data_IF_700872635242
#
_entry.id   IF_700872635242
#
_cell.length_a   1.000
_cell.length_b   1.000
_cell.length_c   1.000
_cell.angle_alpha   90.00
_cell.angle_beta   90.00
_cell.angle_gamma   90.00
#
_symmetry.space_group_name_H-M   'P 1'
#
loop_
_entity.id
_entity.type
_entity.pdbx_description
1 polymer ?
#
# COMPACT_ATOMS: atom_id res chain seq x y z
N UNK A 1 -9.69 12.29 -14.21
CA UNK A 1 -11.40 12.34 -13.91
C UNK A 1 -10.93 12.49 -12.32
N UNK A 2 -12.44 13.47 -12.22
CA UNK A 2 -12.53 14.24 -11.13
C UNK A 2 -13.26 12.88 -10.18
N UNK A 3 -12.88 12.72 -8.81
CA UNK A 3 -13.71 12.04 -8.43
C UNK A 3 -15.09 12.39 -7.14
N UNK A 4 -15.76 14.05 -7.84
CA UNK A 4 -17.07 14.27 -7.70
C UNK A 4 -17.53 14.16 -6.45
N UNK A 5 -16.25 13.99 -5.59
CA UNK A 5 -17.49 14.36 -4.05
C UNK A 5 -17.19 15.54 -3.36
N UNK A 6 -18.35 16.06 -2.64
CA UNK A 6 -18.22 17.41 -2.29
C UNK A 6 -17.81 17.50 -1.04
N UNK A 7 -17.46 18.13 0.06
CA UNK A 7 -16.57 18.09 1.06
C UNK A 7 -16.42 19.59 1.33
N UNK A 8 -16.46 19.81 2.72
CA UNK A 8 -15.95 21.28 3.48
C UNK A 8 -14.43 21.14 4.34
N UNK A 9 -13.86 22.12 3.85
CA UNK A 9 -12.55 22.22 4.53
C UNK A 9 -12.24 23.39 4.57
N UNK A 10 -11.59 24.15 5.83
CA UNK A 10 -10.65 25.10 5.83
C UNK A 10 -9.28 25.10 4.98
N UNK A 11 -9.24 26.44 4.58
CA UNK A 11 -8.27 26.49 3.25
C UNK A 11 -6.85 26.15 4.21
N UNK A 12 -6.38 25.96 5.61
CA UNK A 12 -4.95 25.89 5.66
C UNK A 12 -5.19 24.17 6.07
N UNK A 13 -6.20 23.36 6.11
CA UNK A 13 -6.42 21.75 5.83
C UNK A 13 -6.00 21.52 4.41
N UNK A 14 -6.54 22.06 3.39
CA UNK A 14 -6.27 22.12 2.22
C UNK A 14 -4.72 22.31 2.05
N UNK A 15 -4.34 23.51 1.84
CA UNK A 15 -2.66 24.25 1.77
C UNK A 15 -2.07 23.13 2.81
N UNK A 16 -2.11 23.01 3.63
CA UNK A 16 -0.93 22.74 4.60
C UNK A 16 -0.90 23.49 5.47
N UNK A 17 0.31 23.68 6.64
CA UNK A 17 0.62 24.56 7.79
C UNK A 17 2.32 24.24 8.09
N UNK A 18 2.59 25.45 8.73
CA UNK A 18 4.23 24.89 9.00
C UNK A 18 4.35 23.49 9.83
N UNK A 19 3.33 23.09 10.77
CA UNK A 19 4.00 21.89 11.24
C UNK A 19 3.17 20.78 10.31
N UNK A 20 2.52 20.85 9.21
CA UNK A 20 2.68 19.86 8.26
C UNK A 20 2.33 20.12 6.94
N UNK A 21 3.65 20.20 6.24
CA UNK A 21 4.13 20.78 5.41
C UNK A 21 2.92 20.65 3.76
N UNK A 22 2.32 19.27 4.12
CA UNK A 22 1.25 18.91 3.02
C UNK A 22 0.23 18.93 3.86
N UNK A 23 -0.55 19.95 2.83
CA UNK A 23 -2.24 19.98 3.15
C UNK A 23 -3.45 18.54 3.33
N UNK A 24 -3.93 17.99 3.80
CA UNK A 24 -5.17 16.93 3.31
C UNK A 24 -6.13 17.06 2.51
N UNK A 25 -6.59 16.17 1.79
CA UNK A 25 -7.31 16.51 0.50
C UNK A 25 -8.75 15.98 1.20
N UNK A 26 -9.32 15.63 0.24
CA UNK A 26 -11.18 14.87 0.18
C UNK A 26 -10.69 13.63 1.37
N UNK A 27 -11.62 13.82 2.51
CA UNK A 27 -11.95 12.80 3.93
C UNK A 27 -12.41 11.68 2.89
N UNK A 28 -13.46 11.59 2.03
CA UNK A 28 -13.53 10.39 1.22
C UNK A 28 -12.65 9.49 0.22
N UNK A 29 -11.29 10.55 -0.23
CA UNK A 29 -10.51 9.67 -1.30
C UNK A 29 -9.51 9.77 0.00
N UNK A 30 -8.97 10.38 0.73
CA UNK A 30 -8.28 10.26 1.70
C UNK A 30 -8.57 8.84 3.21
N UNK A 31 -9.14 8.19 2.53
CA UNK A 31 -9.53 6.43 3.40
C UNK A 31 -7.92 5.86 3.93
N UNK A 32 -7.60 5.78 4.98
CA UNK A 32 -6.66 4.70 5.30
C UNK A 32 -6.66 3.49 4.16
N UNK A 33 -5.90 3.37 3.17
CA UNK A 33 -5.80 2.03 1.98
C UNK A 33 -6.00 0.89 3.08
N UNK A 34 -5.42 0.36 4.31
CA UNK A 34 -5.56 -0.29 5.02
C UNK A 34 -7.08 -0.86 5.94
N UNK A 35 -7.79 0.37 5.87
CA UNK A 35 -8.82 0.76 7.03
C UNK A 35 -10.08 0.12 5.28
N UNK A 36 -9.31 0.28 4.68
CA UNK A 36 -10.57 0.17 3.59
C UNK A 36 -10.69 -0.96 3.09
N UNK A 37 -9.23 -1.60 2.81
CA UNK A 37 -9.50 -2.79 2.64
C UNK A 37 -10.36 -3.91 3.70
N UNK A 38 -9.60 -3.53 5.12
CA UNK A 38 -10.76 -4.05 5.71
C UNK A 38 -12.05 -3.99 5.74
N UNK A 39 -12.56 -3.16 5.36
CA UNK A 39 -13.44 -3.00 5.35
C UNK A 39 -14.42 -4.02 4.22
N UNK A 40 -13.49 -4.15 3.00
CA UNK A 40 -13.83 -4.74 1.99
C UNK A 40 -13.94 -6.19 2.69
N UNK A 41 -13.06 -7.01 3.30
CA UNK A 41 -13.21 -8.05 3.54
C UNK A 41 -14.57 -8.16 4.32
N UNK A 42 -14.63 -7.55 5.29
CA UNK A 42 -15.46 -7.60 6.45
C UNK A 42 -17.17 -7.53 5.30
N UNK A 43 -17.09 -6.75 4.15
CA UNK A 43 -18.67 -6.87 2.95
C UNK A 43 -18.22 -8.09 2.09
N UNK A 44 -17.41 -8.77 1.91
CA UNK A 44 -17.08 -9.99 1.28
C UNK A 44 -17.47 -11.14 2.56
N UNK A 45 -17.20 -10.79 3.38
CA UNK A 45 -17.05 -12.26 4.21
C UNK A 45 -18.40 -12.22 4.69
N UNK A 46 -19.15 -11.35 5.06
CA UNK A 46 -20.74 -11.35 5.71
C UNK A 46 -21.74 -10.96 4.68
N UNK A 47 -21.45 -11.08 3.11
CA UNK A 47 -22.10 -10.20 2.20
C UNK A 47 -23.42 -9.17 2.59
N UNK A 48 -22.47 -8.06 3.39
CA UNK A 48 -23.80 -6.98 4.24
C UNK A 48 -22.58 -5.63 4.24
N UNK A 49 -23.25 -4.47 4.49
CA UNK A 49 -22.72 -3.53 4.12
C UNK A 49 -22.21 -3.20 5.57
N UNK A 50 -20.39 -2.51 5.87
CA UNK A 50 -19.93 -2.03 6.83
C UNK A 50 -19.66 -0.36 7.14
N UNK A 51 -20.86 0.47 6.81
CA UNK A 51 -20.80 2.07 7.02
C UNK A 51 -19.60 2.51 8.01
N UNK A 52 -18.82 3.73 7.92
CA UNK A 52 -17.98 4.68 8.95
C UNK A 52 -19.53 4.75 9.60
N UNK A 53 -19.49 4.74 11.40
CA UNK A 53 -20.09 4.83 12.15
C UNK A 53 -19.54 6.07 13.27
N UNK A 54 -20.68 7.18 12.82
CA UNK A 54 -20.34 8.43 14.20
C UNK A 54 -21.74 8.67 14.36
N UNK A 55 -22.81 8.23 14.21
CA UNK A 55 -24.16 8.95 14.50
C UNK A 55 -24.21 8.08 15.85
N UNK A 56 -24.31 7.03 16.36
CA UNK A 56 -24.76 6.56 17.42
C UNK A 56 -24.33 7.26 18.74
N UNK A 57 -25.38 7.70 19.45
CA UNK A 57 -25.46 8.85 20.58
C UNK A 57 -24.11 9.16 21.38
N UNK A 58 -23.62 7.92 21.63
CA UNK A 58 -22.32 7.82 22.56
C UNK A 58 -20.80 8.10 21.61
N UNK A 59 -21.10 7.43 20.42
CA UNK A 59 -19.80 8.09 19.63
C UNK A 59 -19.86 10.08 19.40
N UNK A 60 -21.50 9.79 19.18
CA UNK A 60 -21.49 11.25 18.87
C UNK A 60 -20.81 12.02 19.96
N UNK A 61 -21.44 12.49 20.92
CA UNK A 61 -20.80 12.53 22.71
C UNK A 61 -19.42 12.61 22.21
N UNK A 62 -18.85 11.83 22.61
CA UNK A 62 -17.55 11.73 22.67
C UNK A 62 -16.54 11.63 21.07
N UNK A 63 -17.54 12.70 20.35
CA UNK A 63 -16.32 12.71 19.17
C UNK A 63 -15.78 11.51 18.69
N UNK A 64 -16.48 10.57 18.67
CA UNK A 64 -15.61 8.94 18.23
C UNK A 64 -16.54 8.90 17.03
N UNK A 65 -15.55 7.64 16.40
CA UNK A 65 -16.15 6.72 15.43
C UNK A 65 -15.42 5.43 15.27
N UNK A 66 -16.05 4.27 14.93
CA UNK A 66 -16.05 3.23 14.37
C UNK A 66 -15.86 2.96 12.67
N UNK A 67 -14.61 2.41 12.48
CA UNK A 67 -13.82 2.73 11.45
C UNK A 67 -14.81 1.48 10.32
N UNK A 68 -15.75 0.48 10.89
CA UNK A 68 -17.22 0.12 10.15
C UNK A 68 -18.03 -0.56 11.31
N UNK A 69 -19.26 -0.76 11.16
CA UNK A 69 -20.49 -1.28 11.64
C UNK A 69 -21.19 -1.45 10.71
N UNK A 70 -22.21 -2.73 11.24
CA UNK A 70 -23.61 -2.84 10.74
C UNK A 70 -24.33 -3.25 11.74
N UNK A 71 -25.54 -2.56 11.54
CA UNK A 71 -26.67 -2.23 12.37
C UNK A 71 -27.48 -3.57 12.34
N UNK A 72 -27.48 -4.45 11.72
CA UNK A 72 -28.21 -5.47 11.47
C UNK A 72 -27.25 -6.95 12.06
N UNK A 73 -26.28 -7.16 11.83
CA UNK A 73 -25.14 -8.09 12.64
C UNK A 73 -25.16 -7.90 13.76
N UNK A 74 -24.83 -6.53 14.08
CA UNK A 74 -24.34 -5.90 15.76
C UNK A 74 -23.19 -6.20 15.68
N UNK A 75 -22.18 -5.80 14.57
CA UNK A 75 -20.83 -6.24 14.36
C UNK A 75 -20.28 -5.09 13.91
N UNK A 76 -18.79 -4.52 14.86
CA UNK A 76 -18.34 -3.29 14.52
C UNK A 76 -16.74 -3.76 14.07
N UNK A 77 -16.26 -3.17 13.52
CA UNK A 77 -14.19 -3.54 13.63
C UNK A 77 -13.75 -1.91 13.70
N UNK A 78 -12.78 -2.11 14.31
CA UNK A 78 -11.78 -1.01 13.93
C UNK A 78 -9.91 -1.60 13.54
N UNK A 79 -9.50 -0.79 12.28
CA UNK A 79 -8.29 -0.77 12.00
C UNK A 79 -7.04 -0.26 12.84
N UNK A 80 -6.63 -0.96 13.45
CA UNK A 80 -5.37 -0.29 14.72
C UNK A 80 -4.34 -0.32 14.18
N UNK A 81 -3.64 0.57 13.84
CA UNK A 81 -2.06 1.15 13.32
C UNK A 81 -0.89 0.88 14.76
N UNK A 82 -0.13 0.42 14.39
CA UNK A 82 0.96 0.73 15.36
C UNK A 82 0.75 1.59 16.41
N UNK A 83 0.68 2.47 16.77
CA UNK A 83 0.41 3.71 17.50
C UNK A 83 -0.40 3.02 18.08
N UNK A 84 -1.38 2.40 18.50
CA UNK A 84 -2.28 1.97 19.65
C UNK A 84 -1.62 0.91 20.50
N UNK A 85 -0.92 0.39 20.13
CA UNK A 85 0.07 -0.62 20.47
C UNK A 85 1.60 -0.17 21.14
N UNK A 86 1.95 0.88 20.80
CA UNK A 86 3.20 1.12 20.52
C UNK A 86 3.13 2.79 20.69
N UNK A 87 4.38 3.45 21.66
CA UNK A 87 4.02 4.73 21.83
C UNK A 87 5.11 5.16 20.92
N UNK A 88 4.67 6.06 19.65
CA UNK A 88 5.51 6.83 18.93
C UNK A 88 5.59 8.39 18.87
N UNK A 89 6.73 8.65 18.60
CA UNK A 89 7.03 10.12 19.11
C UNK A 89 6.47 10.76 17.73
N UNK A 90 6.19 10.18 16.61
CA UNK A 90 5.79 10.86 15.68
C UNK A 90 4.09 11.36 15.90
N UNK A 91 3.66 9.68 16.46
CA UNK A 91 1.90 10.24 16.95
C UNK A 91 1.22 10.80 18.01
N UNK A 92 2.33 10.33 19.02
CA UNK A 92 2.37 11.16 20.78
C UNK A 92 3.51 12.01 20.70
N UNK A 93 3.12 13.08 21.12
CA UNK A 93 4.28 13.98 21.41
C UNK A 93 4.96 13.73 23.15
N UNK A 94 4.09 13.01 24.25
CA UNK A 94 4.34 12.35 25.10
C UNK A 94 3.14 11.47 25.35
N UNK A 95 3.52 10.55 26.72
CA UNK A 95 3.04 9.83 27.25
C UNK A 95 2.07 9.91 27.38
N UNK A 96 1.40 11.13 27.83
CA UNK A 96 0.18 10.92 28.36
C UNK A 96 -0.49 11.02 27.16
N UNK A 97 -0.62 11.71 25.99
CA UNK A 97 -1.24 11.02 24.94
C UNK A 97 -1.35 10.02 24.51
N UNK A 98 -0.52 9.06 24.37
CA UNK A 98 -0.36 7.71 24.47
C UNK A 98 -1.70 6.85 24.91
N UNK A 99 -1.14 7.16 26.64
CA UNK A 99 -2.34 7.01 27.78
C UNK A 99 -4.10 7.18 27.75
N UNK A 100 -4.04 8.23 27.17
CA UNK A 100 -5.36 9.24 26.47
C UNK A 100 -5.92 7.98 24.96
N UNK A 101 -4.90 7.55 24.58
CA UNK A 101 -5.72 6.88 23.56
C UNK A 101 -5.68 5.35 23.80
N UNK A 102 -4.71 4.49 24.67
CA UNK A 102 -5.81 3.62 25.56
C UNK A 102 -6.69 3.70 25.97
N UNK A 103 -7.51 4.81 27.17
CA UNK A 103 -8.16 5.21 27.70
C UNK A 103 -9.45 5.41 26.69
N UNK A 104 -9.50 5.87 25.54
CA UNK A 104 -10.42 6.06 25.00
C UNK A 104 -10.49 4.64 23.86
N UNK A 105 -9.94 3.80 23.76
CA UNK A 105 -9.75 2.65 22.95
C UNK A 105 -10.50 1.44 23.94
N UNK A 106 -10.14 1.66 25.40
CA UNK A 106 -10.86 0.66 26.09
C UNK A 106 -12.19 1.23 26.46
N UNK A 107 -12.56 2.86 26.47
CA UNK A 107 -13.80 2.97 26.64
C UNK A 107 -14.72 2.71 25.55
N UNK A 108 -14.68 2.32 24.46
CA UNK A 108 -14.64 1.72 23.14
C UNK A 108 -15.33 0.44 22.79
N UNK A 109 -14.10 -0.58 23.83
CA UNK A 109 -14.54 -2.03 23.78
C UNK A 109 -15.42 -1.89 25.18
N UNK A 110 -15.96 -1.26 25.89
CA UNK A 110 -16.76 -1.28 27.12
C UNK A 110 -18.28 -0.91 26.62
N UNK A 111 -17.90 0.55 25.86
CA UNK A 111 -19.53 1.08 25.04
C UNK A 111 -20.19 0.23 23.73
N UNK A 112 -19.22 -0.77 23.04
CA UNK A 112 -19.46 -1.52 22.11
C UNK A 112 -20.36 -2.74 23.19
N UNK A 113 -19.89 -3.26 24.09
CA UNK A 113 -19.84 -4.60 24.79
C UNK A 113 -21.64 -3.91 26.11
N UNK A 114 -21.97 -2.54 26.04
CA UNK A 114 -23.09 -2.65 26.80
C UNK A 114 -23.93 -2.10 26.01
N UNK A 115 -23.53 -1.87 24.69
CA UNK A 115 -24.73 -2.00 23.90
C UNK A 115 -25.02 -2.47 22.92
N UNK A 116 -24.32 -4.38 23.23
CA UNK A 116 -24.64 -5.50 22.57
C UNK A 116 -23.66 -5.80 21.16
N UNK A 117 -22.88 -4.67 21.04
CA UNK A 117 -22.11 -4.37 19.77
C UNK A 117 -20.72 -5.54 19.77
N UNK A 118 -20.72 -6.36 19.02
CA UNK A 118 -19.91 -7.33 18.66
C UNK A 118 -18.49 -6.16 18.14
N UNK A 119 -17.05 -6.00 18.63
CA UNK A 119 -16.22 -5.17 18.55
C UNK A 119 -15.09 -6.27 17.90
N UNK A 120 -14.55 -6.39 17.06
CA UNK A 120 -13.36 -6.85 16.71
C UNK A 120 -12.37 -5.98 16.15
N UNK A 121 -11.16 -5.58 16.34
CA UNK A 121 -9.75 -5.16 16.39
C UNK A 121 -9.07 -6.05 15.33
N UNK A 122 -8.25 -5.15 14.48
CA UNK A 122 -7.39 -5.85 13.66
C UNK A 122 -6.31 -4.77 13.05
N UNK A 123 -5.23 -5.32 13.04
CA UNK A 123 -4.12 -4.47 12.35
C UNK A 123 -2.62 -4.82 12.89
N UNK A 124 -2.45 -5.21 14.14
CA UNK A 124 -1.18 -5.67 15.05
C UNK A 124 -1.66 -6.48 15.97
N UNK A 125 -0.54 -8.02 15.40
CA UNK A 125 -0.80 -9.01 16.78
C UNK A 125 0.82 -9.49 17.55
N UNK A 126 0.54 -9.73 18.82
CA UNK A 126 1.88 -10.30 19.23
C UNK A 126 2.04 -12.05 18.91
N UNK A 127 2.98 -11.79 18.30
CA UNK A 127 3.42 -13.36 17.95
C UNK A 127 4.58 -13.41 18.39
N UNK A 128 4.96 -14.75 19.79
CA UNK A 128 6.26 -14.50 20.17
C UNK A 128 7.10 -13.77 20.61
N UNK A 129 6.17 -13.25 21.34
CA UNK A 129 6.82 -11.77 22.02
C UNK A 129 6.97 -10.63 21.21
N UNK A 130 6.87 -10.26 19.39
CA UNK A 130 6.80 -9.41 18.85
C UNK A 130 5.63 -8.93 18.23
N UNK A 131 5.34 -7.48 18.09
CA UNK A 131 4.28 -6.88 17.63
C UNK A 131 4.21 -7.38 16.48
N UNK A 132 3.54 -8.16 15.38
CA UNK A 132 3.62 -8.10 14.07
C UNK A 132 2.43 -7.78 13.45
N UNK A 133 2.69 -6.73 12.20
CA UNK A 133 1.69 -6.20 11.18
C UNK A 133 0.92 -7.12 10.63
N UNK A 134 -0.49 -7.27 10.85
CA UNK A 134 -1.28 -8.16 9.97
C UNK A 134 -1.20 -8.06 8.18
N UNK A 135 -0.74 -9.02 7.38
CA UNK A 135 -0.43 -8.50 6.01
C UNK A 135 -1.81 -8.66 5.19
N UNK A 136 -2.22 -8.10 4.76
CA UNK A 136 -3.38 -8.35 3.76
C UNK A 136 -4.08 -9.50 3.29
N UNK A 137 -3.17 -10.73 3.04
CA UNK A 137 -2.56 -11.65 2.55
C UNK A 137 -3.35 -12.53 3.44
N UNK A 138 -3.00 -12.22 5.05
CA UNK A 138 -3.38 -12.91 6.45
C UNK A 138 -4.88 -12.59 6.60
N UNK A 139 -5.20 -10.83 6.09
CA UNK A 139 -6.54 -10.83 7.13
C UNK A 139 -7.74 -11.36 6.75
N UNK A 140 -7.93 -12.50 6.18
CA UNK A 140 -9.19 -12.90 6.15
C UNK A 140 -9.15 -14.15 6.81
N UNK A 141 -7.88 -14.36 7.56
CA UNK A 141 -7.64 -15.76 8.67
C UNK A 141 -7.88 -14.74 9.78
N UNK A 142 -7.36 -13.90 10.11
CA UNK A 142 -7.37 -13.13 11.08
C UNK A 142 -9.17 -12.72 11.74
N UNK A 143 -9.71 -12.25 10.65
CA UNK A 143 -11.03 -11.48 10.64
C UNK A 143 -11.88 -13.00 10.80
N UNK A 144 -11.35 -14.32 10.46
CA UNK A 144 -12.57 -15.35 10.88
C UNK A 144 -11.64 -15.89 11.92
N UNK A 145 -10.69 -15.81 12.27
CA UNK A 145 -10.33 -16.29 14.00
C UNK A 145 -10.91 -15.45 15.16
N UNK A 146 -10.70 -13.99 15.15
CA UNK A 146 -11.68 -12.90 15.84
C UNK A 146 -13.10 -13.37 15.93
N UNK A 147 -14.14 -13.32 14.76
CA UNK A 147 -15.37 -14.22 14.77
C UNK A 147 -15.58 -15.25 15.77
N UNK A 148 -14.58 -16.19 15.34
CA UNK A 148 -14.63 -17.57 16.14
C UNK A 148 -14.46 -16.98 18.13
N UNK A 149 -13.22 -16.56 18.34
CA UNK A 149 -12.88 -15.59 20.16
C UNK A 149 -14.12 -15.61 20.21
N UNK A 150 -15.07 -14.31 19.17
CA UNK A 150 -16.24 -13.22 19.79
C UNK A 150 -17.63 -14.29 19.89
N UNK A 151 -17.71 -15.54 19.39
CA UNK A 151 -18.78 -16.08 19.12
C UNK A 151 -19.82 -15.34 17.92
N UNK A 152 -19.00 -15.10 16.52
CA UNK A 152 -20.00 -14.62 16.05
C UNK A 152 -19.92 -15.12 14.68
N UNK A 153 -21.04 -15.61 14.96
CA UNK A 153 -21.54 -16.12 12.95
C UNK A 153 -21.35 -15.58 12.11
N UNK A 154 -20.29 -16.35 10.89
CA UNK A 154 -19.95 -15.97 9.89
C UNK A 154 -20.39 -16.68 8.73
N UNK A 155 -21.07 -16.94 7.32
CA UNK A 155 -20.89 -17.77 6.79
C UNK A 155 -19.88 -18.78 5.94
N UNK A 156 -20.02 -19.48 5.60
CA UNK A 156 -18.78 -20.61 5.19
C UNK A 156 -18.58 -20.14 3.88
N UNK A 157 -17.36 -19.70 3.76
CA UNK A 157 -16.68 -19.13 2.44
C UNK A 157 -15.94 -20.31 1.82
N UNK A 158 -16.55 -20.15 0.23
CA UNK A 158 -16.35 -21.49 -0.49
C UNK A 158 -14.63 -20.88 -1.36
N UNK A 159 -14.32 -20.23 -1.14
CA UNK A 159 -13.44 -19.73 -1.65
C UNK A 159 -12.62 -18.31 -0.79
N UNK A 160 -11.24 -18.40 -1.27
CA UNK A 160 -10.22 -17.46 -0.50
C UNK A 160 -10.51 -15.91 -0.80
N UNK A 161 -10.48 -14.97 -0.30
CA UNK A 161 -10.94 -13.88 -1.11
C UNK A 161 -9.52 -12.94 -1.23
N UNK A 162 -9.25 -12.74 -2.63
CA UNK A 162 -8.03 -11.77 -2.67
C UNK A 162 -8.36 -10.50 -2.88
N UNK A 163 -7.53 -9.41 -2.20
CA UNK A 163 -7.92 -8.18 -1.63
C UNK A 163 -7.37 -7.77 -3.07
N UNK A 164 -6.97 -8.25 -4.09
CA UNK A 164 -6.15 -7.39 -5.16
C UNK A 164 -7.45 -7.30 -6.01
N UNK A 165 -8.53 -8.31 -6.32
CA UNK A 165 -9.56 -8.14 -6.67
C UNK A 165 -10.87 -6.80 -6.37
N UNK A 166 -9.94 -6.29 -5.11
CA UNK A 166 -10.86 -5.29 -4.54
C UNK A 166 -10.76 -4.28 -5.41
N UNK A 167 -11.75 -3.63 -6.37
CA UNK A 167 -11.90 -1.96 -7.06
C UNK A 167 -11.86 -1.04 -6.14
N UNK A 168 -10.77 -0.91 -5.23
CA UNK A 168 -10.00 0.10 -4.37
C UNK A 168 -9.84 1.29 -5.24
N UNK A 169 -10.69 2.44 -5.68
CA UNK A 169 -10.57 3.99 -5.87
C UNK A 169 -9.77 5.20 -4.98
N UNK A 170 -9.08 4.56 -4.57
CA UNK A 170 -7.83 5.75 -3.63
C UNK A 170 -7.18 6.57 -4.56
N UNK A 171 -7.86 7.54 -5.62
CA UNK A 171 -8.05 8.28 -6.52
C UNK A 171 -6.80 9.22 -6.16
N UNK A 172 -6.83 9.56 -4.90
CA UNK A 172 -5.61 10.43 -4.32
C UNK A 172 -4.26 10.04 -4.60
N UNK A 173 -3.78 9.15 -4.24
CA UNK A 173 -2.57 8.37 -4.64
C UNK A 173 -2.28 7.71 -5.83
N UNK A 174 -2.94 7.31 -6.28
CA UNK A 174 -2.90 7.20 -8.44
C UNK A 174 -3.10 8.01 -8.86
N UNK A 175 -3.58 9.32 -8.59
CA UNK A 175 -3.27 10.16 -9.69
C UNK A 175 -2.33 11.44 -9.84
N UNK A 176 -1.73 11.24 -8.55
CA UNK A 176 -0.29 11.99 -7.91
C UNK A 176 0.90 10.94 -9.07
N UNK A 177 0.41 9.56 -8.40
CA UNK A 177 1.54 8.48 -9.41
C UNK A 177 1.68 8.71 -10.77
N UNK A 178 0.09 9.12 -11.46
CA UNK A 178 0.22 9.23 -12.95
C UNK A 178 0.72 10.53 -13.46
N UNK A 179 0.23 11.56 -12.35
CA UNK A 179 0.71 12.99 -12.67
C UNK A 179 1.92 13.01 -12.66
N UNK A 180 3.29 12.23 -12.23
CA UNK A 180 4.54 11.99 -12.28
C UNK A 180 5.07 11.25 -12.94
N UNK A 181 3.78 10.11 -13.56
CA UNK A 181 4.84 9.36 -14.47
C UNK A 181 4.57 10.48 -15.83
N UNK A 182 3.42 11.13 -16.06
CA UNK A 182 3.29 12.48 -16.86
C UNK A 182 4.62 13.18 -16.90
N UNK A 183 4.55 14.19 -16.46
CA UNK A 183 6.29 14.35 -15.77
C UNK A 183 7.23 14.23 -16.11
N UNK A 184 7.23 12.61 -15.76
CA UNK A 184 8.48 11.97 -16.19
C UNK A 184 8.41 11.73 -17.64
N UNK A 185 7.58 12.06 -18.64
CA UNK A 185 7.51 11.70 -20.36
C UNK A 185 6.91 10.21 -19.88
N UNK A 186 5.85 10.01 -19.41
CA UNK A 186 4.92 8.96 -19.75
C UNK A 186 3.86 8.52 -19.17
N UNK A 187 3.09 7.28 -18.64
CA UNK A 187 2.09 7.24 -18.71
C UNK A 187 2.22 5.82 -17.12
N UNK A 188 1.37 6.35 -16.16
CA UNK A 188 0.87 4.65 -15.09
C UNK A 188 -0.37 4.01 -15.83
N UNK A 189 -0.42 3.37 -16.16
CA UNK A 189 -0.74 2.10 -16.99
C UNK A 189 -1.99 1.36 -15.67
N UNK A 190 -1.52 0.99 -14.25
CA UNK A 190 -2.28 0.73 -13.15
C UNK A 190 -3.68 1.37 -12.98
N UNK A 191 -4.82 0.97 -12.65
CA UNK A 191 -6.16 1.59 -12.66
C UNK A 191 -6.43 1.63 -11.34
N UNK A 192 -5.55 0.97 -10.19
CA UNK A 192 -6.01 0.46 -8.92
C UNK A 192 -4.77 1.00 -7.81
N UNK A 193 -5.20 1.85 -6.79
CA UNK A 193 -3.74 1.89 -6.01
C UNK A 193 -3.90 0.84 -5.06
N UNK A 194 -2.76 0.07 -4.32
CA UNK A 194 -2.37 -1.25 -3.54
C UNK A 194 -1.81 -0.75 -2.83
N UNK A 195 -1.13 0.57 -2.78
CA UNK A 195 -0.11 1.16 -1.59
C UNK A 195 0.93 1.55 -2.29
N UNK A 196 2.01 1.70 -1.35
CA UNK A 196 3.20 2.33 -1.31
C UNK A 196 4.78 1.36 -1.58
N UNK A 197 4.42 -0.03 -1.07
CA UNK A 197 4.86 -0.89 -1.09
C UNK A 197 4.69 -1.63 -1.92
N UNK A 198 3.50 -1.67 -3.03
CA UNK A 198 3.47 -2.52 -4.40
C UNK A 198 4.29 -1.89 -5.80
N UNK A 199 3.55 -2.62 -6.37
CA UNK A 199 4.68 -2.47 -7.83
C UNK A 199 3.49 -1.84 -8.86
N UNK A 200 3.16 -1.10 -9.21
CA UNK A 200 2.60 -0.52 -10.30
C UNK A 200 3.20 -0.18 -11.95
N UNK A 201 2.18 -0.34 -12.81
CA UNK A 201 2.83 -0.48 -14.36
C UNK A 201 2.92 0.72 -15.08
N UNK A 202 4.16 1.18 -15.62
CA UNK A 202 4.28 1.86 -16.59
C UNK A 202 4.85 1.90 -17.38
N UNK A 203 4.28 2.89 -18.64
CA UNK A 203 4.79 2.93 -20.17
C UNK A 203 6.24 4.32 -20.38
N UNK A 204 7.37 4.49 -20.83
CA UNK A 204 7.50 5.29 -20.60
C UNK A 204 7.06 6.19 -21.95
N UNK A 205 7.63 7.19 -22.48
CA UNK A 205 7.23 8.22 -23.90
C UNK A 205 8.13 7.40 -25.33
N UNK A 206 9.46 6.34 -24.85
CA UNK A 206 10.16 5.46 -25.56
C UNK A 206 9.16 4.09 -25.74
N UNK A 207 7.74 4.29 -25.19
CA UNK A 207 7.23 2.75 -25.28
C UNK A 207 7.51 1.72 -24.31
N UNK A 208 8.60 1.56 -23.84
CA UNK A 208 9.09 0.62 -22.88
C UNK A 208 8.06 0.36 -21.73
N UNK A 209 7.58 -0.59 -21.41
CA UNK A 209 7.25 -1.05 -20.00
C UNK A 209 7.64 -1.34 -18.92
N UNK A 210 7.93 -0.94 -17.80
CA UNK A 210 8.39 -1.11 -16.50
C UNK A 210 7.53 -1.70 -15.02
N UNK A 211 7.79 -2.25 -14.65
CA UNK A 211 7.08 -2.45 -12.92
C UNK A 211 7.88 -1.60 -11.47
N UNK A 212 7.56 -0.65 -11.08
CA UNK A 212 8.07 0.55 -9.90
C UNK A 212 7.16 0.44 -9.36
N UNK A 213 8.08 0.47 -7.67
CA UNK A 213 7.02 0.71 -6.48
C UNK A 213 6.83 2.98 -6.59
N UNK A 214 5.80 2.83 -5.50
CA UNK A 214 5.81 4.74 -5.74
C UNK A 214 6.74 4.83 -5.33
N UNK A 215 7.61 4.89 -4.21
CA UNK A 215 8.44 5.47 -3.10
C UNK A 215 10.14 5.38 -4.51
N UNK A 216 9.96 4.13 -5.28
CA UNK A 216 10.88 4.72 -6.91
C UNK A 216 10.70 5.63 -7.68
N UNK A 217 9.21 5.61 -8.15
CA UNK A 217 9.21 6.97 -8.92
C UNK A 217 9.22 8.40 -8.55
N UNK A 218 8.06 8.71 -6.96
CA UNK A 218 7.93 9.70 -6.62
C UNK A 218 9.71 10.22 -6.18
N UNK A 219 10.28 9.21 -5.39
CA UNK A 219 11.69 9.42 -4.49
C UNK A 219 11.36 9.13 -2.94
N UNK A 220 12.79 9.36 -2.44
CA UNK A 220 12.72 9.22 -0.95
C UNK A 220 13.69 10.36 -0.58
N UNK A 221 13.81 10.78 0.71
CA UNK A 221 14.84 12.26 1.16
C UNK A 221 16.26 11.79 0.54
N UNK A 222 16.53 10.43 0.46
CA UNK A 222 18.22 10.12 0.38
C UNK A 222 18.10 10.57 -1.18
N UNK A 223 16.82 10.06 -2.22
CA UNK A 223 17.03 9.77 -3.50
C UNK A 223 15.64 11.20 -4.09
N UNK A 224 15.66 12.35 -3.99
CA UNK A 224 14.57 13.36 -4.08
C UNK A 224 13.92 13.08 -5.85
N UNK A 225 14.97 13.10 -6.68
CA UNK A 225 14.50 12.95 -7.82
C UNK A 225 13.52 11.27 -7.89
N UNK A 226 13.63 10.69 -7.16
CA UNK A 226 13.41 9.07 -7.79
C UNK A 226 14.08 8.38 -8.59
N UNK A 227 13.67 7.71 -9.72
CA UNK A 227 14.02 6.55 -10.88
C UNK A 227 13.16 6.40 -11.51
N UNK A 228 13.23 6.33 -12.99
CA UNK A 228 12.26 6.32 -14.08
C UNK A 228 12.50 5.15 -15.16
N UNK A 229 12.11 5.34 -15.76
CA UNK A 229 12.64 3.96 -17.61
C UNK A 229 13.70 3.38 -17.04
N UNK A 230 13.74 2.14 -16.52
CA UNK A 230 15.45 1.45 -16.28
C UNK A 230 16.10 1.47 -17.64
N UNK A 231 14.96 1.06 -18.80
CA UNK A 231 15.38 0.57 -19.69
C UNK A 231 16.15 2.01 -20.76
N UNK A 232 15.45 3.14 -20.43
CA UNK A 232 15.78 4.49 -20.97
C UNK A 232 17.06 5.13 -20.07
N UNK A 233 17.52 4.63 -18.91
CA UNK A 233 18.36 5.02 -17.95
C UNK A 233 19.55 4.09 -18.64
N UNK A 234 19.55 3.37 -19.09
CA UNK A 234 20.89 2.39 -19.48
C UNK A 234 20.76 2.14 -20.67
N UNK A 235 19.98 2.91 -22.15
CA UNK A 235 20.37 3.36 -23.01
C UNK A 235 21.04 4.58 -23.17
N UNK A 236 20.86 5.37 -21.92
CA UNK A 236 21.52 6.91 -21.81
C UNK A 236 22.92 6.65 -21.09
N UNK A 237 23.45 5.68 -20.41
CA UNK A 237 24.63 5.53 -19.98
C UNK A 237 25.57 5.69 -20.54
N UNK A 238 26.72 6.11 -20.42
CA UNK A 238 28.11 6.15 -21.25
C UNK A 238 28.79 4.94 -21.34
N UNK A 239 29.37 4.49 -22.57
CA UNK A 239 30.12 2.19 -22.19
C UNK A 239 30.77 2.12 -21.11
N UNK A 240 31.23 3.16 -20.67
CA UNK A 240 32.54 2.91 -19.56
C UNK A 240 31.23 2.97 -17.96
N UNK A 241 30.38 3.53 -17.86
CA UNK A 241 30.03 2.98 -16.90
C UNK A 241 28.54 2.17 -16.39
N UNK A 242 28.14 1.53 -17.96
CA UNK A 242 27.76 0.19 -17.98
C UNK A 242 28.53 -1.07 -17.51
N UNK A 243 28.42 -1.70 -16.02
CA UNK A 243 28.60 -3.02 -15.27
C UNK A 243 28.63 -3.59 -16.64
N UNK A 244 27.71 -4.21 -16.94
CA UNK A 244 27.66 -4.86 -18.53
C UNK A 244 27.32 -4.52 -19.74
N UNK A 245 28.21 -4.23 -20.77
CA UNK A 245 28.54 -4.01 -22.00
C UNK A 245 28.49 -4.77 -22.92
N UNK A 246 28.61 -4.87 -24.03
CA UNK A 246 28.90 -5.47 -25.53
C UNK A 246 30.42 -6.31 -25.00
N UNK A 247 31.08 -5.07 -24.86
CA UNK A 247 32.81 -4.77 -24.56
C UNK A 247 32.72 -5.96 -23.30
N UNK A 248 31.83 -5.87 -22.28
CA UNK A 248 32.09 -6.76 -21.39
C UNK A 248 31.82 -8.41 -21.34
N UNK A 249 30.69 -8.27 -22.59
CA UNK A 249 30.35 -9.90 -22.68
C UNK A 249 31.27 -10.25 -23.63
N UNK A 250 31.97 -9.53 -24.55
CA UNK A 250 33.46 -9.92 -25.33
C UNK A 250 34.40 -10.14 -24.23
N UNK A 251 35.05 -9.50 -23.36
CA UNK A 251 35.63 -9.83 -22.50
C UNK A 251 35.98 -10.88 -21.62
N UNK A 252 34.17 -11.53 -21.57
CA UNK A 252 33.81 -12.19 -20.55
C UNK A 252 33.32 -14.11 -21.34
N UNK A 253 34.00 -13.65 -22.90
CA UNK A 253 33.83 -14.77 -23.70
C UNK A 253 35.48 -14.98 -23.59
N UNK A 254 36.19 -14.22 -23.58
CA UNK A 254 38.13 -14.21 -23.99
C UNK A 254 38.28 -14.88 -22.63
N UNK A 255 38.31 -14.05 -21.45
CA UNK A 255 38.78 -14.38 -20.31
C UNK A 255 38.00 -16.06 -19.53
N UNK A 256 36.76 -16.54 -19.87
CA UNK A 256 36.67 -17.69 -19.83
C UNK A 256 37.90 -18.78 -20.75
N UNK A 257 38.91 -18.40 -21.35
CA UNK A 257 39.68 -19.33 -21.45
C UNK A 257 39.71 -19.85 -23.01
N UNK A 258 39.20 -19.47 -23.70
CA UNK A 258 39.63 -19.65 -25.13
C UNK A 258 38.44 -20.72 -25.72
N UNK A 259 38.12 -21.52 -24.56
CA UNK A 259 36.89 -22.75 -24.62
C UNK A 259 35.87 -22.48 -24.67
N UNK A 260 35.20 -21.77 -25.39
CA UNK A 260 33.80 -21.54 -25.94
C UNK A 260 33.15 -20.62 -24.87
N UNK A 261 32.96 -19.26 -25.72
CA UNK A 261 31.83 -18.97 -26.29
C UNK A 261 31.72 -17.45 -26.51
N UNK A 262 31.57 -17.11 -28.29
CA UNK A 262 31.66 -15.90 -28.42
C UNK A 262 30.11 -14.90 -28.36
N UNK A 263 29.64 -14.11 -27.72
CA UNK A 263 28.69 -13.05 -28.09
C UNK A 263 28.80 -12.42 -29.20
N UNK A 264 27.80 -13.57 -30.12
CA UNK A 264 26.95 -12.58 -31.29
C UNK A 264 25.95 -12.01 -30.90
N UNK A 265 25.66 -11.66 -29.89
CA UNK A 265 24.66 -10.19 -29.64
C UNK A 265 25.22 -8.85 -30.42
N UNK A 266 24.65 -7.97 -31.00
CA UNK A 266 25.24 -6.75 -31.73
C UNK A 266 25.18 -5.94 -30.05
N UNK A 267 24.79 -5.62 -29.43
CA UNK A 267 24.17 -4.88 -27.83
C UNK A 267 24.08 -5.73 -26.89
N UNK A 268 24.72 -5.67 -25.69
CA UNK A 268 23.95 -6.23 -23.99
C UNK A 268 22.17 -5.56 -24.29
N UNK A 269 21.33 -6.87 -24.40
CA UNK A 269 20.23 -6.92 -24.25
C UNK A 269 19.35 -7.09 -22.94
N UNK A 270 20.14 -6.77 -21.95
CA UNK A 270 20.17 -7.17 -20.49
C UNK A 270 20.71 -8.70 -19.50
N UNK A 271 20.74 -7.93 -18.07
CA UNK A 271 20.85 -9.79 -17.26
C UNK A 271 19.76 -10.71 -17.69
N UNK A 272 18.30 -10.53 -17.82
CA UNK A 272 17.29 -11.32 -17.62
C UNK A 272 16.79 -11.78 -19.17
N UNK A 273 17.73 -10.96 -20.21
CA UNK A 273 17.34 -11.19 -21.40
C UNK A 273 18.02 -12.60 -22.17
N UNK A 274 18.13 -13.38 -23.10
CA UNK A 274 18.53 -14.31 -23.98
C UNK A 274 19.74 -13.05 -24.18
N UNK A 275 21.17 -13.66 -25.12
CA UNK A 275 21.93 -13.49 -25.62
C UNK A 275 22.57 -14.57 -26.71
N UNK A 276 22.67 -14.35 -27.69
CA UNK A 276 23.06 -15.40 -28.91
C UNK A 276 24.49 -15.40 -28.46
N UNK A 277 25.42 -17.09 -28.33
CA UNK A 277 26.08 -17.26 -28.19
C UNK A 277 26.79 -18.45 -28.78
N UNK A 278 27.83 -18.35 -29.19
CA UNK A 278 28.59 -19.70 -30.35
C UNK A 278 29.76 -20.17 -29.75
N UNK A 279 29.76 -21.07 -29.28
CA UNK A 279 30.78 -21.95 -28.68
C UNK A 279 32.16 -21.97 -29.68
N UNK A 280 33.37 -21.81 -29.00
CA UNK A 280 34.54 -21.86 -30.54
C UNK A 280 34.91 -23.17 -30.22
N UNK A 281 34.56 -24.49 -29.81
CA UNK A 281 35.05 -25.65 -30.15
C UNK A 281 34.55 -26.29 -30.99
N UNK A 282 35.14 -26.38 -32.93
CA UNK A 282 35.05 -26.99 -33.69
C UNK A 282 34.83 -28.20 -33.03
#
# INVERSE_FOLDING_TARGET
YTCGHKWNAVLNDIIGKPSRVQGTWCPKCNRSLPKEICRLFFENIFSEKFPKENKLEWLRKTKMHLDGYNAKLKIAFEYQGKHHYEHIQYFHKSDKEFQECLKRDEYKKMMCKKNGIKLIEIGYKWINGKLKEIGFDEMQYEILSECKKHNIPFPKLEKKINWRDFKIILLGHLEELKEIARLKGGECISSYWFGTKEQYEFKCSEGHFFKATPSKIKGTPKRPKGTWCPICKYKNLPQNQLKYSKTFLDQLAINRGGKGSNCLSPRYLGLHKKHIWQCSKV
#
